data_IF_977670905812
#
_entry.id   IF_977670905812
#
_cell.length_a   1.000
_cell.length_b   1.000
_cell.length_c   1.000
_cell.angle_alpha   90.00
_cell.angle_beta   90.00
_cell.angle_gamma   90.00
#
_symmetry.space_group_name_H-M   'P 1'
#
loop_
_entity.id
_entity.type
_entity.pdbx_description
1 polymer ?
#
# COMPACT_ATOMS: atom_id res chain seq x y z
N UNK A 1 28.02 25.19 27.25
CA UNK A 1 27.20 25.61 27.67
C UNK A 1 27.55 26.85 29.20
N UNK A 2 26.50 27.22 28.38
CA UNK A 2 26.32 28.91 29.48
C UNK A 2 24.86 29.39 30.20
N UNK A 3 24.91 30.11 31.78
CA UNK A 3 24.09 30.19 32.36
C UNK A 3 23.53 31.45 31.87
N UNK A 4 22.02 31.61 31.59
CA UNK A 4 21.02 32.43 31.08
C UNK A 4 20.39 32.25 32.25
N UNK A 5 20.76 34.04 33.19
CA UNK A 5 20.34 34.91 33.60
C UNK A 5 18.90 35.52 33.61
N UNK A 6 17.65 35.53 33.72
CA UNK A 6 16.27 36.36 33.64
C UNK A 6 15.90 37.73 34.43
N UNK A 7 15.39 38.40 34.26
CA UNK A 7 15.12 39.43 34.79
C UNK A 7 14.69 39.16 36.20
N UNK A 8 13.50 38.02 35.71
CA UNK A 8 12.83 37.30 37.30
C UNK A 8 13.66 36.54 38.10
N UNK A 9 14.68 36.19 38.31
CA UNK A 9 15.65 35.48 38.72
C UNK A 9 15.69 33.97 38.32
N UNK A 10 15.08 33.31 37.19
CA UNK A 10 15.51 32.31 36.80
C UNK A 10 16.33 32.00 36.01
N UNK A 11 17.17 31.52 36.34
CA UNK A 11 18.40 30.67 35.72
C UNK A 11 18.18 29.09 34.92
N UNK A 12 18.47 29.27 33.87
CA UNK A 12 18.41 28.28 32.64
C UNK A 12 20.04 28.14 32.21
N UNK A 13 20.60 26.85 32.04
CA UNK A 13 20.99 26.31 31.43
C UNK A 13 21.31 26.07 29.84
N UNK A 14 21.72 26.65 29.08
CA UNK A 14 21.56 26.95 27.82
C UNK A 14 23.10 25.91 27.58
N UNK A 15 22.37 25.30 26.57
CA UNK A 15 23.79 24.62 25.90
C UNK A 15 23.88 24.54 24.36
N UNK A 16 24.72 25.42 23.44
CA UNK A 16 25.13 26.21 22.80
C UNK A 16 25.81 25.31 22.26
N UNK A 17 25.79 25.02 20.81
CA UNK A 17 26.63 24.13 19.62
C UNK A 17 26.95 25.88 18.83
N UNK A 18 28.28 25.87 18.68
CA UNK A 18 29.10 26.50 17.91
C UNK A 18 28.83 26.43 15.47
N UNK A 19 28.18 25.23 15.85
CA UNK A 19 27.04 24.73 14.55
C UNK A 19 25.42 25.11 13.99
N UNK A 20 24.80 25.29 15.42
CA UNK A 20 23.80 25.65 15.18
C UNK A 20 23.48 27.14 14.63
N UNK A 21 22.75 27.15 12.92
CA UNK A 21 22.44 27.55 12.27
C UNK A 21 23.29 27.80 10.63
N UNK A 22 24.72 26.87 10.99
CA UNK A 22 25.37 26.34 9.59
C UNK A 22 24.72 25.44 8.92
N UNK A 23 24.95 25.49 7.18
CA UNK A 23 24.64 24.55 6.75
C UNK A 23 24.20 23.08 6.77
N UNK A 24 24.79 22.51 7.13
CA UNK A 24 24.59 21.11 8.43
C UNK A 24 24.29 21.60 9.62
N UNK A 25 23.06 20.42 9.78
CA UNK A 25 22.61 21.28 11.26
C UNK A 25 23.79 20.19 12.41
N UNK A 26 23.20 20.63 13.67
CA UNK A 26 23.72 19.65 14.37
C UNK A 26 23.34 18.64 14.93
N UNK A 27 24.33 17.57 15.02
CA UNK A 27 23.89 16.21 15.06
C UNK A 27 23.36 15.94 16.39
N UNK A 28 22.20 15.43 16.58
CA UNK A 28 21.25 14.82 17.43
C UNK A 28 22.33 14.58 18.61
N UNK A 29 21.58 15.68 19.70
CA UNK A 29 22.24 14.84 21.41
C UNK A 29 21.78 13.89 21.66
N UNK A 30 22.63 13.30 22.17
CA UNK A 30 22.42 11.79 22.62
C UNK A 30 22.59 10.27 22.39
N UNK A 31 22.43 9.37 22.99
CA UNK A 31 22.72 7.96 22.49
C UNK A 31 21.45 7.72 21.43
N UNK A 32 21.62 7.48 20.20
CA UNK A 32 20.86 6.81 19.30
C UNK A 32 21.10 5.48 19.22
N UNK A 33 20.25 4.20 18.97
CA UNK A 33 20.30 3.28 17.84
C UNK A 33 19.72 2.48 17.91
N UNK A 34 18.76 2.35 16.78
CA UNK A 34 17.45 1.91 16.42
C UNK A 34 18.07 0.24 15.58
N UNK A 35 17.62 -0.63 15.72
CA UNK A 35 17.47 -1.95 15.14
C UNK A 35 15.87 -2.41 14.80
N UNK A 36 15.71 -2.72 13.48
CA UNK A 36 14.57 -3.02 12.32
C UNK A 36 14.36 -4.34 11.72
N UNK A 37 13.55 -5.06 12.61
CA UNK A 37 13.10 -6.60 12.02
C UNK A 37 12.09 -6.43 11.30
N UNK A 38 12.73 -6.94 10.42
CA UNK A 38 11.47 -7.10 8.77
C UNK A 38 11.49 -8.27 8.23
N UNK A 39 10.34 -8.86 8.05
CA UNK A 39 10.47 -10.01 7.21
C UNK A 39 9.12 -10.00 5.91
N UNK A 40 10.07 -10.26 4.99
CA UNK A 40 8.86 -9.88 3.81
C UNK A 40 8.71 -11.41 3.37
N UNK A 41 7.83 -11.88 2.65
CA UNK A 41 7.16 -12.93 1.89
C UNK A 41 6.29 -12.98 0.68
N UNK A 42 7.06 -13.50 -0.47
CA UNK A 42 5.69 -13.64 -1.22
C UNK A 42 5.30 -15.25 -1.82
N UNK A 43 4.04 -15.47 -2.01
CA UNK A 43 3.80 -16.94 -2.36
C UNK A 43 3.02 -16.91 -3.71
N UNK A 44 4.03 -17.52 -4.85
CA UNK A 44 3.77 -17.47 -6.06
C UNK A 44 3.49 -19.14 -6.32
N UNK A 45 1.92 -19.47 -7.26
CA UNK A 45 1.79 -21.06 -7.67
C UNK A 45 2.32 -20.57 -9.14
N UNK A 46 2.39 -21.88 -9.19
CA UNK A 46 2.94 -22.48 -10.29
C UNK A 46 1.56 -23.60 -11.19
N UNK A 47 1.04 -23.76 -11.69
CA UNK A 47 -0.04 -24.36 -12.29
C UNK A 47 0.34 -24.80 -13.68
N UNK A 48 -0.51 -25.94 -14.09
CA UNK A 48 -0.71 -26.52 -15.53
C UNK A 48 -1.90 -25.92 -15.82
N UNK A 49 -2.03 -25.64 -17.34
CA UNK A 49 -2.95 -25.17 -17.80
C UNK A 49 -2.71 -26.37 -18.78
N UNK A 50 -3.75 -27.16 -19.12
CA UNK A 50 -4.26 -28.47 -20.06
C UNK A 50 -4.47 -27.76 -21.18
N UNK A 51 -5.44 -26.50 -21.22
CA UNK A 51 -6.02 -25.66 -22.56
C UNK A 51 -4.88 -25.38 -23.16
N UNK A 52 -3.63 -25.15 -23.02
CA UNK A 52 -2.55 -24.17 -23.55
C UNK A 52 -1.47 -25.48 -23.44
N UNK A 53 -1.18 -25.95 -23.02
CA UNK A 53 -0.26 -27.25 -22.38
C UNK A 53 0.52 -26.86 -22.34
N UNK A 54 0.82 -25.19 -21.42
CA UNK A 54 1.81 -24.30 -20.88
C UNK A 54 1.66 -24.13 -19.14
N UNK A 55 2.67 -23.85 -18.47
CA UNK A 55 3.00 -23.73 -17.07
C UNK A 55 2.65 -22.08 -16.58
N UNK A 56 1.38 -21.84 -16.00
CA UNK A 56 1.24 -20.49 -15.99
C UNK A 56 1.62 -19.89 -14.31
N UNK A 57 2.17 -19.27 -13.71
CA UNK A 57 2.69 -19.03 -12.78
C UNK A 57 1.49 -17.70 -12.31
N UNK A 58 0.66 -17.90 -11.33
CA UNK A 58 0.04 -17.13 -10.35
C UNK A 58 0.68 -16.10 -8.96
N UNK A 59 0.74 -15.20 -8.64
CA UNK A 59 1.09 -14.50 -7.42
C UNK A 59 0.01 -14.36 -6.53
N UNK A 60 -0.20 -15.29 -5.70
CA UNK A 60 -1.18 -16.05 -4.39
C UNK A 60 -1.08 -14.32 -3.56
N UNK A 61 0.26 -14.28 -2.99
CA UNK A 61 0.52 -13.13 -1.85
C UNK A 61 1.47 -12.52 -2.44
N UNK A 62 0.94 -11.01 -3.01
CA UNK A 62 2.60 -10.53 -3.48
C UNK A 62 3.05 -9.91 -2.56
N UNK A 63 2.81 -9.20 -1.67
CA UNK A 63 3.48 -9.22 -0.32
C UNK A 63 3.08 -9.76 1.38
N UNK A 64 3.72 -10.65 1.85
CA UNK A 64 3.04 -10.75 3.78
C UNK A 64 4.07 -9.97 4.46
N UNK A 65 3.88 -8.79 5.00
CA UNK A 65 5.32 -8.27 5.42
C UNK A 65 5.30 -8.53 7.17
N UNK A 66 6.13 -8.46 7.90
CA UNK A 66 5.61 -7.97 9.51
C UNK A 66 6.83 -7.06 9.83
N UNK A 67 6.99 -5.87 10.50
CA UNK A 67 8.23 -5.70 10.99
C UNK A 67 7.72 -4.70 12.36
N UNK A 68 9.06 -4.69 13.32
CA UNK A 68 9.39 -4.07 14.48
C UNK A 68 10.88 -3.31 14.57
N UNK A 69 10.43 -2.41 15.42
CA UNK A 69 11.97 -1.98 15.85
C UNK A 69 12.42 -1.54 16.98
N UNK A 70 13.18 -2.11 17.46
CA UNK A 70 14.25 -2.03 18.93
C UNK A 70 14.50 -1.15 18.98
N UNK A 71 14.96 0.24 20.08
CA UNK A 71 15.34 1.25 20.75
C UNK A 71 16.72 1.03 21.41
N UNK A 72 17.80 0.74 21.15
CA UNK A 72 18.56 0.32 22.18
C UNK A 72 19.38 1.34 22.90
N UNK A 73 18.74 2.81 22.27
CA UNK A 73 19.05 3.77 23.19
C UNK A 73 18.55 4.09 24.28
N UNK A 74 16.67 3.64 24.41
CA UNK A 74 15.66 3.78 25.26
C UNK A 74 15.95 3.41 26.31
N UNK A 75 15.49 4.05 27.50
CA UNK A 75 15.68 3.96 29.26
C UNK A 75 14.97 2.99 29.30
N UNK A 76 13.54 3.41 28.69
CA UNK A 76 12.62 2.72 28.92
C UNK A 76 11.57 1.99 27.86
N UNK A 77 11.02 0.98 27.79
CA UNK A 77 10.17 1.02 25.97
C UNK A 77 11.06 0.42 24.66
N UNK A 78 11.84 -0.28 25.05
CA UNK A 78 13.24 -0.26 23.77
C UNK A 78 12.03 -0.86 22.52
N UNK A 79 10.91 -1.46 22.69
CA UNK A 79 10.30 -2.06 21.62
C UNK A 79 9.36 -0.95 21.04
N UNK A 80 9.17 -1.06 19.64
CA UNK A 80 8.05 -0.16 18.86
C UNK A 80 7.07 -1.32 18.73
N UNK A 81 6.24 -0.63 18.28
CA UNK A 81 5.21 -1.38 17.83
C UNK A 81 4.83 -2.59 16.61
N UNK A 82 4.49 -3.71 16.72
CA UNK A 82 4.50 -4.40 15.53
C UNK A 82 3.64 -4.00 14.20
N UNK A 83 3.80 -4.19 13.63
CA UNK A 83 3.45 -3.52 11.82
C UNK A 83 3.28 -4.98 11.31
N UNK A 84 1.86 -5.57 10.54
CA UNK A 84 1.77 -6.35 9.36
C UNK A 84 0.94 -5.63 8.34
N UNK A 85 1.67 -6.30 7.26
CA UNK A 85 0.94 -5.93 5.85
C UNK A 85 0.82 -7.14 5.32
N UNK A 86 -0.18 -6.85 4.15
CA UNK A 86 -0.94 -8.27 3.46
C UNK A 86 -0.80 -7.51 1.85
N UNK A 87 -0.90 -7.69 0.62
CA UNK A 87 -0.92 -7.18 -0.47
C UNK A 87 -0.94 -8.52 -1.54
N UNK A 88 -1.94 -8.34 -1.91
CA UNK A 88 -3.11 -9.76 -2.43
C UNK A 88 -2.58 -8.92 -3.95
N UNK A 89 -2.70 -9.70 -5.01
CA UNK A 89 -2.84 -8.97 -6.52
C UNK A 89 -3.72 -10.13 -7.15
N UNK A 90 -5.23 -10.08 -6.95
CA UNK A 90 -6.08 -11.15 -7.54
C UNK A 90 -6.22 -11.04 -8.93
N UNK A 91 -5.44 -10.18 -9.66
CA UNK A 91 -5.77 -10.01 -11.08
C UNK A 91 -4.94 -8.48 -11.75
N UNK A 92 -4.87 -8.86 -12.60
CA UNK A 92 -4.26 -7.26 -13.61
C UNK A 92 -4.99 -6.21 -13.07
N UNK A 93 -6.29 -6.37 -12.30
CA UNK A 93 -7.09 -4.83 -12.93
C UNK A 93 -7.86 -4.97 -10.87
N UNK A 94 -7.08 -5.53 -10.01
CA UNK A 94 -7.93 -5.81 -8.88
C UNK A 94 -6.39 -6.32 -7.74
N UNK A 95 -5.80 -5.28 -6.93
CA UNK A 95 -5.20 -5.15 -5.87
C UNK A 95 -6.27 -5.20 -4.43
N UNK A 96 -6.01 -5.95 -3.76
CA UNK A 96 -6.24 -5.95 -2.24
C UNK A 96 -5.07 -5.39 -1.03
N UNK A 97 -5.02 -4.79 -0.31
CA UNK A 97 -3.67 -4.52 0.43
C UNK A 97 -4.53 -4.26 1.97
N UNK A 98 -3.65 -5.11 2.97
CA UNK A 98 -4.25 -5.02 4.40
C UNK A 98 -3.09 -4.71 5.52
N UNK A 99 -3.52 -3.72 5.95
CA UNK A 99 -2.29 -3.42 7.08
C UNK A 99 -2.96 -3.74 8.73
N UNK A 100 -2.25 -4.01 9.58
CA UNK A 100 -2.48 -3.97 10.73
C UNK A 100 -1.69 -3.71 11.58
N UNK A 101 -1.69 -2.74 12.70
CA UNK A 101 -0.33 -2.67 13.53
C UNK A 101 -1.04 -3.25 15.46
N UNK A 102 0.02 -3.58 16.07
CA UNK A 102 -0.20 -4.13 17.80
C UNK A 102 0.75 -3.29 18.55
N UNK A 103 0.10 -2.55 19.56
CA UNK A 103 0.91 -2.27 20.34
C UNK A 103 1.76 -3.29 21.25
N UNK A 104 2.79 -2.56 21.35
CA UNK A 104 3.95 -3.82 22.04
C UNK A 104 3.40 -3.74 23.37
N UNK A 105 3.39 -2.16 24.20
CA UNK A 105 2.94 -2.24 25.60
C UNK A 105 1.44 -1.64 25.51
N UNK A 106 0.93 -2.15 26.81
CA UNK A 106 -0.67 -2.11 27.34
C UNK A 106 -0.59 -0.30 27.88
N UNK A 107 -1.48 -0.33 28.38
CA UNK A 107 -1.33 0.76 29.28
C UNK A 107 -1.67 0.61 30.72
N UNK A 108 -1.45 1.62 31.50
CA UNK A 108 -2.33 1.63 33.07
C UNK A 108 -2.40 3.24 33.31
N UNK A 109 -3.39 3.33 34.68
CA UNK A 109 -3.41 4.53 35.09
C UNK A 109 -2.11 4.91 35.80
N UNK A 110 -1.38 6.00 35.87
CA UNK A 110 -0.80 5.89 37.17
C UNK A 110 -1.20 6.43 38.25
N UNK A 111 -0.41 6.98 39.53
CA UNK A 111 -0.87 7.78 40.67
C UNK A 111 -2.00 9.09 40.55
N UNK A 112 -1.89 9.91 39.57
CA UNK A 112 -2.67 10.63 39.22
C UNK A 112 -3.93 10.32 38.37
N UNK A 113 -4.00 9.06 37.61
CA UNK A 113 -5.51 8.47 37.44
C UNK A 113 -5.30 8.74 35.70
N UNK A 114 -3.87 9.19 35.17
CA UNK A 114 -3.69 9.53 34.18
C UNK A 114 -3.69 8.53 33.29
N UNK A 115 -4.01 8.41 32.25
CA UNK A 115 -3.34 6.97 31.18
C UNK A 115 -2.12 6.80 30.90
N UNK A 116 -1.29 6.33 30.93
CA UNK A 116 0.20 5.86 30.35
C UNK A 116 0.39 4.59 29.97
N UNK A 117 1.45 4.90 29.02
CA UNK A 117 1.73 3.12 28.93
C UNK A 117 2.74 2.25 29.71
N UNK A 118 2.07 1.14 29.85
CA UNK A 118 2.81 0.16 30.90
C UNK A 118 4.47 -0.19 30.33
N UNK A 119 5.58 -0.54 31.27
CA UNK A 119 6.88 -0.40 31.34
C UNK A 119 7.01 -1.91 30.77
N UNK A 120 6.40 -2.91 30.98
CA UNK A 120 6.29 -4.15 30.25
C UNK A 120 5.16 -4.43 29.47
N UNK A 121 5.87 -5.12 28.66
CA UNK A 121 5.34 -5.81 26.93
C UNK A 121 4.15 -7.20 27.39
N UNK A 122 3.68 -6.54 26.27
CA UNK A 122 2.21 -7.62 26.25
C UNK A 122 3.01 -8.94 26.09
N UNK A 123 3.93 -9.38 25.28
CA UNK A 123 4.51 -10.69 25.03
C UNK A 123 4.95 -11.40 26.86
N UNK A 124 5.44 -10.00 27.27
CA UNK A 124 5.76 -10.74 29.00
C UNK A 124 4.36 -11.47 29.49
N UNK A 125 3.14 -11.11 29.55
CA UNK A 125 2.62 -11.27 30.01
C UNK A 125 0.97 -12.72 28.91
N UNK A 126 1.83 -13.34 28.16
CA UNK A 126 1.54 -14.62 27.02
C UNK A 126 0.88 -13.74 26.14
N UNK A 127 0.52 -12.40 25.85
CA UNK A 127 -0.35 -11.97 24.97
C UNK A 127 0.30 -11.33 24.01
N UNK A 128 -0.48 -11.59 22.31
CA UNK A 128 0.75 -10.91 20.81
C UNK A 128 0.73 -9.30 20.90
N UNK A 129 0.02 -8.67 21.74
CA UNK A 129 -0.31 -7.12 21.90
C UNK A 129 -1.73 -6.27 21.72
N UNK A 130 -1.88 -5.45 21.74
CA UNK A 130 -2.81 -4.48 21.90
C UNK A 130 -2.97 -4.35 20.58
N UNK A 131 -4.03 -4.39 19.78
CA UNK A 131 -4.68 -3.93 18.05
C UNK A 131 -5.41 -2.64 18.40
N UNK A 132 -4.23 -1.96 17.52
CA UNK A 132 -4.15 -0.36 17.25
C UNK A 132 -5.19 -0.04 16.61
N UNK A 133 -5.23 -1.16 15.04
CA UNK A 133 -5.74 -0.99 14.27
C UNK A 133 -5.42 -1.55 13.05
N UNK A 134 -6.37 -1.15 11.98
CA UNK A 134 -6.76 -2.14 10.61
C UNK A 134 -6.90 -0.89 9.64
N UNK A 135 -6.01 -1.44 8.75
CA UNK A 135 -6.81 -0.55 6.99
C UNK A 135 -6.58 -1.34 6.38
N UNK A 136 -7.69 -1.67 5.31
CA UNK A 136 -7.65 -2.12 4.08
C UNK A 136 -8.36 -1.00 3.20
N UNK A 137 -7.26 -1.45 1.59
CA UNK A 137 -7.54 -0.89 0.57
C UNK A 137 -7.81 -2.14 -0.41
N UNK A 138 -9.15 -1.11 -1.39
CA UNK A 138 -9.26 -2.01 -2.49
C UNK A 138 -9.37 -1.04 -3.96
N UNK A 139 -8.96 -1.31 -4.59
CA UNK A 139 -8.15 -0.66 -6.13
C UNK A 139 -8.84 -1.56 -7.54
N UNK A 140 -9.96 -1.20 -8.11
CA UNK A 140 -10.53 -2.14 -9.25
C UNK A 140 -9.98 -0.82 -10.49
N UNK A 141 -9.38 -1.09 -11.68
CA UNK A 141 -9.55 -0.11 -12.53
C UNK A 141 -10.77 -0.59 -13.80
N UNK A 142 -11.88 0.09 -14.49
CA UNK A 142 -12.35 0.00 -15.45
C UNK A 142 -12.07 0.42 -16.62
N UNK A 143 -12.09 -0.41 -17.41
CA UNK A 143 -11.69 0.16 -19.00
C UNK A 143 -12.96 -0.21 -20.56
N UNK A 144 -12.15 -0.10 -21.23
CA UNK A 144 -13.33 -0.43 -22.12
C UNK A 144 -13.39 -2.41 -22.04
N UNK A 145 -12.26 -2.92 -22.01
CA UNK A 145 -12.39 -3.79 -22.14
C UNK A 145 -12.84 -4.73 -20.71
N UNK A 146 -12.97 -4.10 -19.54
CA UNK A 146 -13.53 -4.79 -18.48
C UNK A 146 -14.75 -4.70 -18.83
N UNK A 147 -15.20 -3.64 -19.10
CA UNK A 147 -17.15 -2.99 -19.42
C UNK A 147 -17.45 -4.18 -20.67
N UNK A 148 -16.89 -4.64 -21.40
CA UNK A 148 -17.26 -5.58 -22.87
C UNK A 148 -17.65 -7.37 -22.20
N UNK A 149 -16.41 -7.52 -20.99
CA UNK A 149 -16.64 -8.63 -20.40
C UNK A 149 -17.96 -8.67 -19.40
N UNK A 150 -18.19 -7.24 -19.27
CA UNK A 150 -18.81 -7.57 -18.08
C UNK A 150 -20.25 -7.25 -18.62
N UNK A 151 -20.50 -6.79 -19.58
CA UNK A 151 -21.38 -6.56 -20.62
C UNK A 151 -21.78 -8.11 -21.10
N UNK A 152 -21.21 -8.78 -21.45
CA UNK A 152 -21.15 -10.15 -21.94
C UNK A 152 -21.59 -10.82 -21.22
N UNK A 153 -21.05 -10.69 -19.20
CA UNK A 153 -21.79 -12.01 -18.82
C UNK A 153 -23.09 -11.24 -18.02
N UNK A 154 -23.49 -10.26 -18.03
CA UNK A 154 -24.73 -9.45 -18.01
C UNK A 154 -25.46 -10.31 -18.70
N UNK A 155 -25.66 -9.81 -20.26
CA UNK A 155 -26.56 -10.09 -21.84
C UNK A 155 -26.85 -11.48 -21.57
N UNK A 156 -25.98 -12.49 -20.94
CA UNK A 156 -26.31 -13.94 -20.85
C UNK A 156 -25.82 -14.41 -22.39
N UNK A 157 -25.70 -13.92 -23.38
CA UNK A 157 -24.93 -13.82 -24.76
C UNK A 157 -23.66 -15.15 -24.80
N UNK A 158 -23.94 -16.55 -24.46
CA UNK A 158 -22.81 -17.27 -24.62
C UNK A 158 -22.63 -18.29 -26.73
N UNK A 159 -22.09 -16.77 -27.06
CA UNK A 159 -21.48 -17.10 -28.52
C UNK A 159 -20.12 -17.58 -28.22
N UNK A 160 -20.57 -18.93 -28.16
CA UNK A 160 -20.01 -20.21 -28.29
C UNK A 160 -18.40 -19.92 -29.20
N UNK A 161 -18.30 -18.92 -30.25
CA UNK A 161 -18.01 -19.44 -31.44
C UNK A 161 -16.75 -18.14 -31.78
N UNK A 162 -16.57 -17.34 -31.02
CA UNK A 162 -15.19 -16.34 -30.46
C UNK A 162 -14.26 -16.27 -29.79
N UNK A 163 -14.13 -17.68 -29.41
CA UNK A 163 -12.56 -17.96 -28.73
C UNK A 163 -10.97 -17.97 -29.60
N UNK A 164 -11.14 -17.53 -30.96
CA UNK A 164 -9.78 -17.87 -31.22
C UNK A 164 -9.14 -16.41 -31.70
N UNK A 165 -9.68 -15.43 -30.94
CA UNK A 165 -8.91 -13.96 -31.70
C UNK A 165 -8.44 -13.35 -30.74
N UNK A 166 -8.54 -13.29 -29.25
CA UNK A 166 -8.28 -12.52 -28.01
C UNK A 166 -7.08 -12.80 -27.09
N UNK A 167 -6.26 -14.15 -27.35
CA UNK A 167 -5.00 -14.19 -26.91
C UNK A 167 -3.79 -13.53 -27.15
N UNK A 168 -3.48 -12.51 -28.20
CA UNK A 168 -2.58 -11.85 -28.34
C UNK A 168 -2.35 -10.46 -28.24
N UNK A 169 -2.96 -9.95 -27.04
CA UNK A 169 -2.35 -8.92 -26.55
C UNK A 169 -2.05 -8.33 -25.46
N UNK A 170 -1.26 -9.53 -24.57
CA UNK A 170 -0.82 -9.24 -23.23
C UNK A 170 0.80 -10.06 -23.17
N UNK A 171 1.24 -9.28 -23.89
CA UNK A 171 2.96 -9.12 -23.23
C UNK A 171 4.10 -8.37 -24.02
N UNK A 172 3.74 -7.14 -23.35
CA UNK A 172 4.41 -6.28 -23.45
C UNK A 172 5.78 -6.45 -22.62
N UNK A 173 6.03 -7.51 -22.70
CA UNK A 173 8.01 -7.97 -22.08
C UNK A 173 8.95 -7.04 -23.38
N UNK A 174 9.96 -6.55 -23.18
CA UNK A 174 10.95 -5.80 -24.16
C UNK A 174 11.50 -6.85 -24.37
N UNK A 175 11.45 -7.18 -26.24
CA UNK A 175 12.22 -8.12 -26.45
C UNK A 175 12.34 -7.39 -28.53
N UNK A 176 13.00 -6.45 -28.85
CA UNK A 176 13.25 -5.90 -30.10
C UNK A 176 13.74 -6.94 -30.63
N UNK A 177 13.42 -8.01 -31.49
CA UNK A 177 14.40 -8.51 -32.53
C UNK A 177 13.93 -7.50 -33.69
N UNK A 178 14.40 -6.77 -33.90
CA UNK A 178 14.59 -5.90 -35.19
C UNK A 178 14.89 -6.91 -36.75
N UNK A 179 13.78 -7.44 -37.18
CA UNK A 179 13.74 -8.14 -38.60
C UNK A 179 14.28 -6.77 -39.88
N UNK A 180 15.61 -5.96 -39.56
CA UNK A 180 15.81 -4.88 -40.92
C UNK A 180 15.40 -5.65 -42.27
N UNK A 181 14.49 -4.90 -43.25
CA UNK A 181 14.60 -5.04 -44.94
C UNK A 181 16.27 -4.21 -45.12
N UNK A 182 16.19 -4.31 -46.48
CA UNK A 182 17.30 -3.81 -47.32
C UNK A 182 17.37 -2.62 -47.07
N UNK A 183 16.21 -1.46 -46.79
CA UNK A 183 16.31 -0.04 -46.76
C UNK A 183 15.71 0.73 -45.75
N UNK A 184 16.26 0.01 -44.37
CA UNK A 184 16.47 0.82 -42.80
C UNK A 184 15.59 1.52 -42.47
N UNK A 185 14.33 1.45 -43.19
CA UNK A 185 13.39 2.41 -42.30
C UNK A 185 11.57 1.28 -41.93
N UNK A 186 11.68 1.33 -40.57
CA UNK A 186 10.76 0.51 -39.51
C UNK A 186 9.47 1.11 -40.00
N UNK A 187 8.97 -0.03 -40.73
CA UNK A 187 7.60 0.12 -40.93
C UNK A 187 6.36 -0.35 -39.83
N UNK A 188 6.35 0.87 -38.97
CA UNK A 188 5.21 0.82 -38.38
C UNK A 188 4.07 0.57 -39.34
N UNK A 189 3.25 -1.07 -38.21
CA UNK A 189 2.24 -1.86 -38.78
C UNK A 189 1.16 -0.76 -38.52
N UNK A 190 0.65 -0.82 -39.58
CA UNK A 190 -0.93 0.34 -39.15
C UNK A 190 -1.69 -0.50 -39.45
N UNK A 191 -2.52 -0.53 -37.86
CA UNK A 191 -3.60 -1.33 -37.76
C UNK A 191 -4.76 -0.74 -38.50
N UNK A 192 -5.24 -1.56 -39.74
CA UNK A 192 -6.47 -1.03 -40.39
C UNK A 192 -7.19 -0.69 -39.23
N UNK A 193 -7.65 0.92 -39.81
CA UNK A 193 -8.60 0.80 -38.21
C UNK A 193 -10.05 0.11 -39.15
N UNK A 194 -10.90 -0.06 -37.81
CA UNK A 194 -12.41 -0.95 -37.87
C UNK A 194 -13.31 -0.30 -38.43
N UNK A 195 -13.76 -0.22 -39.59
CA UNK A 195 -14.71 0.65 -40.24
C UNK A 195 -16.48 0.34 -40.21
N UNK A 196 -16.73 1.08 -40.04
CA UNK A 196 -18.46 0.58 -39.47
C UNK A 196 -18.90 0.45 -40.69
N UNK A 197 -20.70 -0.48 -41.05
CA UNK A 197 -21.21 -0.81 -42.25
C UNK A 197 -21.34 0.70 -42.96
N UNK A 198 -21.47 2.01 -42.32
CA UNK A 198 -22.09 2.94 -43.42
C UNK A 198 -19.81 3.52 -44.15
N UNK A 199 -18.99 2.79 -43.84
CA UNK A 199 -17.85 3.09 -44.16
C UNK A 199 -17.17 4.20 -43.52
N UNK A 200 -17.63 4.29 -42.74
CA UNK A 200 -17.12 5.30 -41.09
C UNK A 200 -15.87 4.68 -40.32
N UNK A 201 -14.83 5.55 -39.90
CA UNK A 201 -14.12 5.22 -38.82
C UNK A 201 -14.84 5.36 -37.90
N UNK A 202 -14.64 3.83 -37.00
CA UNK A 202 -15.29 3.88 -35.62
C UNK A 202 -14.41 4.33 -34.72
N UNK A 203 -14.55 5.25 -34.12
CA UNK A 203 -13.64 5.87 -33.16
C UNK A 203 -13.85 5.43 -31.62
N UNK A 204 -13.06 4.48 -31.48
CA UNK A 204 -12.88 4.19 -29.96
C UNK A 204 -11.76 5.27 -29.16
N UNK A 205 -13.07 5.68 -28.25
CA UNK A 205 -12.50 6.87 -27.45
C UNK A 205 -11.67 5.67 -26.23
N UNK A 206 -10.92 5.86 -26.01
CA UNK A 206 -10.38 4.30 -24.63
C UNK A 206 -10.35 5.54 -23.35
N UNK A 207 -11.00 5.24 -22.62
CA UNK A 207 -11.22 5.63 -21.04
C UNK A 207 -10.77 4.50 -20.01
N UNK A 208 -10.58 4.81 -19.08
CA UNK A 208 -10.21 4.23 -17.85
C UNK A 208 -10.77 4.77 -16.39
N UNK A 209 -11.65 4.13 -15.61
CA UNK A 209 -11.78 4.67 -14.73
C UNK A 209 -10.79 3.93 -13.29
N UNK A 210 -10.79 4.74 -12.65
CA UNK A 210 -10.17 4.03 -10.91
C UNK A 210 -10.85 4.24 -10.14
N UNK A 211 -11.57 3.22 -9.08
CA UNK A 211 -12.01 3.33 -8.08
C UNK A 211 -10.92 3.11 -6.89
N UNK A 212 -11.29 3.65 -5.86
CA UNK A 212 -10.51 3.19 -4.89
C UNK A 212 -10.94 3.39 -3.32
N UNK A 213 -11.25 2.23 -2.76
CA UNK A 213 -11.97 2.42 -1.54
C UNK A 213 -10.97 2.07 -0.60
N UNK A 214 -11.08 2.77 0.38
CA UNK A 214 -10.24 2.04 2.10
C UNK A 214 -11.13 2.21 2.96
N UNK A 215 -11.24 1.53 3.84
CA UNK A 215 -11.54 1.29 5.23
C UNK A 215 -10.58 1.01 6.04
N UNK A 216 -10.63 1.86 7.04
CA UNK A 216 -9.55 2.04 8.25
C UNK A 216 -10.45 2.18 9.77
N UNK A 217 -9.70 1.11 10.74
CA UNK A 217 -10.34 1.33 12.13
C UNK A 217 -8.85 1.71 12.63
N UNK A 218 -9.21 2.84 13.70
CA UNK A 218 -8.34 3.16 14.53
C UNK A 218 -8.26 3.35 16.19
N UNK A 219 -7.26 3.25 16.90
CA UNK A 219 -7.94 3.76 18.09
C UNK A 219 -8.64 5.10 18.52
N UNK A 220 -9.75 5.30 18.95
CA UNK A 220 -10.04 7.21 19.17
C UNK A 220 -9.47 7.21 20.21
N UNK A 221 -8.63 7.63 20.40
CA UNK A 221 -7.63 8.78 21.80
C UNK A 221 -8.56 9.97 22.04
N UNK A 222 -9.71 10.42 21.58
CA UNK A 222 -10.19 11.57 21.95
C UNK A 222 -11.52 11.23 23.33
N UNK A 223 -11.76 9.73 23.33
CA UNK A 223 -12.71 9.08 23.85
C UNK A 223 -11.77 8.63 25.28
N UNK A 224 -12.51 8.51 26.37
CA UNK A 224 -11.74 8.01 27.37
C UNK A 224 -11.76 6.34 27.25
N UNK A 225 -10.93 6.24 28.08
CA UNK A 225 -10.24 4.69 27.79
C UNK A 225 -11.17 3.84 28.51
N UNK A 226 -11.48 2.63 28.11
CA UNK A 226 -12.23 1.30 29.14
C UNK A 226 -11.43 1.11 29.85
N UNK A 227 -11.87 1.58 31.56
CA UNK A 227 -10.89 1.20 32.16
C UNK A 227 -11.38 -0.27 32.73
N UNK A 228 -12.23 -1.50 32.12
CA UNK A 228 -11.62 -2.81 32.70
C UNK A 228 -11.18 -3.34 31.93
N UNK A 229 -11.19 -3.12 30.87
CA UNK A 229 -10.38 -3.40 29.17
C UNK A 229 -9.50 -3.14 29.26
N UNK A 230 -8.92 -1.52 29.71
CA UNK A 230 -7.64 -1.05 29.17
C UNK A 230 -7.36 -0.81 27.89
N UNK A 231 -8.56 -0.34 27.19
CA UNK A 231 -8.46 0.34 25.58
C UNK A 231 -9.17 0.94 25.22
N UNK A 232 -9.09 1.72 23.99
CA UNK A 232 -9.52 2.83 23.81
C UNK A 232 -10.56 2.44 22.65
N UNK A 233 -11.89 2.83 22.95
CA UNK A 233 -12.88 2.43 21.70
C UNK A 233 -12.17 2.62 19.83
N UNK A 234 -12.71 1.66 19.36
CA UNK A 234 -12.51 2.22 17.86
C UNK A 234 -13.32 2.83 17.10
N UNK A 235 -12.44 4.20 16.49
CA UNK A 235 -12.93 4.74 15.30
C UNK A 235 -12.94 4.34 13.70
N UNK A 236 -13.94 4.47 13.07
CA UNK A 236 -13.80 3.88 12.12
C UNK A 236 -14.32 4.51 10.75
N UNK A 237 -13.20 4.94 9.63
CA UNK A 237 -13.13 5.52 8.55
C UNK A 237 -13.30 5.05 7.06
N UNK A 238 -14.05 5.62 6.39
CA UNK A 238 -14.58 4.99 4.76
C UNK A 238 -13.91 5.83 3.80
N UNK A 239 -12.98 5.89 2.72
CA UNK A 239 -12.59 7.11 1.94
C UNK A 239 -13.12 6.20 0.79
N UNK A 240 -13.55 6.93 -0.42
CA UNK A 240 -13.92 6.30 -1.55
C UNK A 240 -13.53 7.51 -2.59
N UNK A 241 -12.79 7.21 -3.18
CA UNK A 241 -12.06 8.01 -4.52
C UNK A 241 -12.43 7.41 -5.79
N UNK A 242 -12.58 8.22 -6.97
CA UNK A 242 -13.09 7.96 -8.23
C UNK A 242 -12.03 8.63 -9.02
N UNK A 243 -11.23 7.96 -9.85
CA UNK A 243 -10.38 8.92 -10.87
C UNK A 243 -10.91 8.43 -12.51
N UNK A 244 -10.76 9.05 -13.42
CA UNK A 244 -10.88 8.68 -14.99
C UNK A 244 -10.36 9.97 -15.61
N UNK A 245 -9.96 8.52 -16.90
CA UNK A 245 -9.15 9.29 -18.14
C UNK A 245 -9.57 9.28 -19.26
N UNK A 246 -10.14 10.03 -20.20
CA UNK A 246 -10.65 9.60 -21.84
C UNK A 246 -9.53 10.35 -22.64
N UNK A 247 -9.03 9.41 -23.49
CA UNK A 247 -8.18 10.30 -24.80
C UNK A 247 -9.51 10.63 -25.63
N UNK A 248 -9.01 11.82 -26.10
CA UNK A 248 -10.08 12.58 -27.23
C UNK A 248 -9.36 12.78 -28.50
N UNK A 249 -8.27 11.98 -28.69
CA UNK A 249 -7.62 12.42 -29.65
C UNK A 249 -6.72 11.40 -29.65
N UNK A 250 -5.58 10.54 -30.69
CA UNK A 250 -4.38 9.91 -31.09
C UNK A 250 -3.66 10.66 -31.82
N UNK A 251 -2.90 11.55 -31.11
CA UNK A 251 -2.07 12.18 -31.75
C UNK A 251 -0.47 12.11 -31.19
#
# INVERSE_FOLDING_TARGET
SYIKNYADGRRDTVVYSPYAGQAFDVPGRGKQGNITFSISNNLEMKYYSSKKDTIKKISLIDELGANINYNMAAATRPWGDLGLNLRLKLSKNYTFSMSSSFKTYGYKFDKNGNVVENDRTEWSYGRFGIFQGYGSSFSYTFNNETWKKWKEKLSGTKDADKEKDKENSSEEGEDVEASSDESGIPKKKVEKAAVDADGYQVFKMPWSLNFNYSFNISEDRSKPINRKKMRYPYRYTHNLSASGNIKLSNK
#
